data_IF_760100237366
#
_entry.id   IF_760100237366
#
_cell.length_a   1.000
_cell.length_b   1.000
_cell.length_c   1.000
_cell.angle_alpha   90.00
_cell.angle_beta   90.00
_cell.angle_gamma   90.00
#
_symmetry.space_group_name_H-M   'P 1'
#
loop_
_entity.id
_entity.type
_entity.pdbx_description
1 polymer ?
#
# COMPACT_ATOMS: atom_id res chain seq x y z
N UNK A 1 18.13 23.72 -1.45
CA UNK A 1 17.05 23.40 -2.46
C UNK A 1 16.59 24.30 -3.50
N UNK A 2 16.76 24.00 -4.84
CA UNK A 2 16.36 25.09 -5.88
C UNK A 2 15.17 24.25 -6.43
N UNK A 3 13.94 24.82 -6.26
CA UNK A 3 12.71 24.34 -6.78
C UNK A 3 12.46 23.97 -8.47
N UNK A 4 13.14 24.37 -9.11
CA UNK A 4 13.39 23.86 -10.82
C UNK A 4 14.05 22.26 -10.79
N UNK A 5 15.56 22.46 -10.32
CA UNK A 5 16.36 21.14 -9.90
C UNK A 5 15.51 20.18 -9.40
N UNK A 6 14.60 20.33 -8.55
CA UNK A 6 13.93 19.46 -7.49
C UNK A 6 12.84 18.99 -8.51
N UNK A 7 11.86 19.59 -8.98
CA UNK A 7 11.05 19.54 -10.15
C UNK A 7 11.70 18.33 -11.19
N UNK A 8 12.59 19.05 -11.64
CA UNK A 8 13.51 18.14 -12.82
C UNK A 8 13.65 16.17 -12.19
N UNK A 9 14.30 16.71 -10.98
CA UNK A 9 14.83 15.41 -10.36
C UNK A 9 13.47 14.63 -10.13
N UNK A 10 12.33 14.71 -9.65
CA UNK A 10 11.09 13.94 -9.38
C UNK A 10 10.88 13.57 -10.82
N UNK A 11 10.57 14.25 -11.60
CA UNK A 11 10.14 14.23 -12.82
C UNK A 11 10.85 12.89 -13.40
N UNK A 12 12.25 12.49 -13.42
CA UNK A 12 13.31 11.56 -13.79
C UNK A 12 12.66 10.61 -13.06
N UNK A 13 12.07 10.72 -11.31
CA UNK A 13 11.70 9.49 -11.31
C UNK A 13 10.42 8.80 -11.70
N UNK A 14 10.12 10.38 -11.45
CA UNK A 14 8.28 9.63 -12.40
C UNK A 14 8.09 9.26 -13.89
N UNK A 15 9.34 9.51 -14.48
CA UNK A 15 9.36 8.69 -15.90
C UNK A 15 9.94 7.54 -15.75
N UNK A 16 10.19 6.64 -14.65
CA UNK A 16 10.93 5.47 -14.10
C UNK A 16 9.75 4.86 -13.28
N UNK A 17 8.02 5.56 -13.57
CA UNK A 17 7.05 4.99 -12.82
C UNK A 17 6.83 5.04 -11.21
N UNK A 18 8.13 6.23 -10.55
CA UNK A 18 8.04 6.44 -9.09
C UNK A 18 7.71 7.65 -9.34
N UNK A 19 6.43 7.60 -8.54
CA UNK A 19 5.83 8.56 -8.14
C UNK A 19 5.19 8.70 -6.86
N UNK A 20 5.37 7.80 -5.61
CA UNK A 20 5.16 7.98 -4.34
C UNK A 20 6.58 7.62 -3.47
N UNK A 21 6.81 8.54 -2.49
CA UNK A 21 7.87 8.98 -2.20
C UNK A 21 7.40 8.91 -0.62
N UNK A 22 8.71 8.37 0.37
CA UNK A 22 8.45 8.68 1.41
C UNK A 22 9.32 10.01 1.94
N UNK A 23 9.40 10.66 2.92
CA UNK A 23 10.56 11.56 3.24
C UNK A 23 11.70 10.93 3.21
N UNK A 24 12.04 10.06 3.78
CA UNK A 24 13.25 9.32 3.34
C UNK A 24 14.12 9.43 2.43
N UNK A 25 13.06 8.79 0.95
CA UNK A 25 13.35 8.89 -0.33
C UNK A 25 13.86 10.15 -0.58
N UNK A 26 12.97 10.91 -0.38
CA UNK A 26 12.98 12.47 -0.59
C UNK A 26 14.34 12.82 0.25
N UNK A 27 14.84 12.76 1.54
CA UNK A 27 16.09 12.91 2.34
C UNK A 27 17.31 12.51 1.10
N UNK A 28 17.01 11.21 0.88
CA UNK A 28 18.29 10.60 -0.09
C UNK A 28 18.41 11.18 -1.26
N UNK A 29 17.46 11.66 -2.11
CA UNK A 29 17.25 12.27 -3.56
C UNK A 29 18.03 13.80 -3.30
N UNK A 30 17.57 14.30 -2.10
CA UNK A 30 17.89 15.72 -1.69
C UNK A 30 19.08 15.69 -0.55
N UNK A 31 20.04 14.26 -1.00
CA UNK A 31 21.18 14.59 0.07
C UNK A 31 22.11 15.56 -0.09
N UNK A 32 22.02 16.39 -0.50
CA UNK A 32 23.21 17.66 -1.18
C UNK A 32 22.82 18.88 0.09
N UNK A 33 21.06 18.83 0.67
CA UNK A 33 20.66 20.09 1.08
C UNK A 33 20.67 19.70 2.15
N UNK A 34 21.33 20.90 3.26
CA UNK A 34 21.58 20.92 4.48
C UNK A 34 19.86 20.57 5.02
N UNK A 35 19.49 19.98 6.53
CA UNK A 35 18.45 20.22 6.58
C UNK A 35 17.21 21.04 6.60
N UNK A 36 17.87 21.88 7.07
CA UNK A 36 16.65 23.24 6.93
C UNK A 36 16.17 23.54 5.69
N UNK A 37 17.19 23.88 4.63
CA UNK A 37 16.93 24.11 3.01
C UNK A 37 15.77 22.63 2.50
N UNK A 38 16.09 21.54 2.59
CA UNK A 38 15.76 20.53 2.45
C UNK A 38 14.10 20.21 2.92
N UNK A 39 13.89 20.85 4.29
CA UNK A 39 12.46 21.33 5.04
C UNK A 39 11.70 22.31 4.28
N UNK A 40 12.58 23.22 4.11
CA UNK A 40 11.87 24.63 3.46
C UNK A 40 11.47 23.84 2.29
N UNK A 41 12.20 23.69 1.16
CA UNK A 41 12.28 23.48 -0.12
C UNK A 41 11.35 22.17 -0.56
N UNK A 42 10.68 21.22 0.57
CA UNK A 42 10.05 20.30 0.53
C UNK A 42 8.37 20.63 0.67
N UNK A 43 8.38 22.10 1.84
CA UNK A 43 6.72 22.70 2.48
C UNK A 43 6.86 23.40 1.24
N UNK A 44 8.15 24.41 0.26
CA UNK A 44 7.66 24.93 -0.69
C UNK A 44 7.15 23.78 -2.69
N UNK A 45 7.56 22.79 -2.15
CA UNK A 45 7.03 22.07 -3.31
C UNK A 45 5.89 21.43 -2.72
N UNK A 46 5.48 21.56 -2.24
CA UNK A 46 3.99 20.87 -1.45
C UNK A 46 2.76 22.17 -1.46
N UNK A 47 3.56 23.39 -1.12
CA UNK A 47 2.50 24.44 -1.35
C UNK A 47 2.73 25.10 -2.81
N UNK A 48 3.12 24.69 -4.01
CA UNK A 48 3.12 25.08 -5.13
C UNK A 48 2.53 23.89 -5.80
N UNK A 49 2.29 22.56 -5.28
CA UNK A 49 1.29 21.75 -5.76
C UNK A 49 2.07 20.50 -6.48
N UNK A 50 3.44 20.86 -6.35
CA UNK A 50 4.05 19.96 -7.47
C UNK A 50 4.33 18.55 -6.46
N UNK A 51 4.35 18.39 -4.89
CA UNK A 51 4.09 17.19 -4.39
C UNK A 51 3.08 17.40 -3.46
N UNK A 52 1.93 16.73 -3.50
CA UNK A 52 1.22 15.90 -2.82
C UNK A 52 1.25 15.05 -1.87
N UNK A 53 0.72 15.87 -0.17
CA UNK A 53 1.14 14.81 0.92
C UNK A 53 -0.42 13.78 0.99
N UNK A 54 0.23 12.41 0.85
CA UNK A 54 -0.61 11.89 1.25
C UNK A 54 -0.81 11.41 2.44
N UNK A 55 -0.19 11.23 3.25
CA UNK A 55 -0.04 11.25 4.78
C UNK A 55 1.08 10.85 5.68
N UNK A 56 1.30 11.02 6.78
CA UNK A 56 2.48 11.22 7.04
C UNK A 56 3.55 10.89 6.81
N UNK A 57 4.96 11.63 6.57
CA UNK A 57 5.76 10.88 5.23
C UNK A 57 5.89 10.45 4.42
N UNK A 58 4.71 10.39 3.55
CA UNK A 58 4.31 9.79 2.50
C UNK A 58 3.81 10.95 1.49
N UNK A 59 4.98 11.42 -0.22
CA UNK A 59 4.27 12.28 -0.64
C UNK A 59 4.29 11.26 -2.27
N UNK A 60 3.53 12.44 -2.77
CA UNK A 60 2.89 12.31 -4.30
C UNK A 60 3.70 13.06 -5.13
N UNK A 61 4.23 12.80 -6.41
CA UNK A 61 4.41 13.81 -7.52
C UNK A 61 3.18 14.22 -8.46
N UNK A 62 2.76 15.12 -7.75
CA UNK A 62 1.71 15.22 -8.30
C UNK A 62 1.33 15.63 -9.61
N UNK A 63 2.71 16.11 -11.01
CA UNK A 63 2.52 16.19 -12.37
C UNK A 63 2.54 14.62 -13.38
N UNK A 64 2.62 14.29 -12.72
CA UNK A 64 2.22 12.56 -13.31
C UNK A 64 1.18 12.70 -14.20
N UNK A 65 1.55 12.22 -15.67
CA UNK A 65 0.53 11.95 -16.78
C UNK A 65 -0.01 10.45 -17.19
N UNK A 66 0.61 9.99 -16.05
CA UNK A 66 0.41 8.11 -16.11
C UNK A 66 -0.65 8.05 -14.95
N UNK A 67 -1.40 7.02 -15.01
CA UNK A 67 -2.20 6.57 -14.26
C UNK A 67 -1.14 5.83 -13.03
N UNK A 68 -1.96 5.89 -12.40
CA UNK A 68 -0.88 4.98 -10.69
C UNK A 68 -1.40 4.41 -11.02
N UNK A 69 -0.93 2.45 -10.94
CA UNK A 69 -1.57 1.26 -10.45
C UNK A 69 -1.23 1.24 -9.38
N UNK A 70 -2.46 0.56 -8.51
CA UNK A 70 -2.64 0.19 -7.78
C UNK A 70 -2.19 1.45 -6.24
N UNK A 71 -2.84 2.35 -6.15
CA UNK A 71 -1.68 3.45 -5.36
C UNK A 71 -1.68 3.20 -3.80
N UNK A 72 -3.34 2.53 -3.33
CA UNK A 72 -3.34 1.90 -2.26
C UNK A 72 -2.18 1.40 -1.58
N UNK A 73 -2.09 0.51 -2.55
CA UNK A 73 -0.88 -0.73 -2.26
C UNK A 73 0.34 -0.44 -2.66
N UNK A 74 0.92 0.54 -3.41
CA UNK A 74 2.18 1.47 -3.30
C UNK A 74 2.57 1.93 -2.04
N UNK A 75 1.21 2.49 -1.59
CA UNK A 75 1.49 3.37 -0.54
C UNK A 75 1.35 2.65 0.68
N UNK A 76 0.65 1.43 0.71
CA UNK A 76 0.82 0.56 1.95
C UNK A 76 2.54 -0.63 2.24
N UNK A 77 3.03 -0.40 0.93
CA UNK A 77 4.67 -1.00 0.83
C UNK A 77 5.43 0.35 1.51
N UNK A 78 4.96 1.60 0.95
CA UNK A 78 5.72 2.74 1.63
C UNK A 78 5.67 2.80 2.70
N UNK A 79 4.46 2.82 3.22
CA UNK A 79 4.60 3.05 4.83
C UNK A 79 5.14 1.75 6.01
N UNK A 80 5.44 0.75 5.29
CA UNK A 80 5.33 -0.38 5.87
C UNK A 80 6.61 -1.25 4.84
N UNK A 81 7.78 -0.42 4.71
CA UNK A 81 8.66 -0.97 3.80
C UNK A 81 9.86 -1.99 4.52
N UNK A 82 9.94 -1.99 6.04
CA UNK A 82 11.46 -3.35 6.44
C UNK A 82 9.86 -4.74 6.81
N UNK A 83 8.59 -4.21 6.99
CA UNK A 83 7.68 -4.99 6.92
C UNK A 83 7.58 -6.24 5.65
N UNK A 84 6.85 -7.40 6.03
CA UNK A 84 6.24 -8.10 5.00
C UNK A 84 4.46 -7.57 4.72
N UNK A 85 4.29 -7.29 4.29
CA UNK A 85 2.71 -6.95 4.11
C UNK A 85 1.92 -7.64 2.96
N UNK A 86 1.19 -8.22 2.85
CA UNK A 86 0.19 -8.83 1.87
C UNK A 86 -1.30 -8.82 1.87
N UNK A 87 -1.87 -8.36 1.14
CA UNK A 87 -3.40 -8.34 1.02
C UNK A 87 -3.97 -9.45 1.16
N UNK A 88 -5.06 -9.40 2.67
CA UNK A 88 -5.62 -10.37 3.21
C UNK A 88 -7.52 -9.98 3.48
N UNK A 89 -8.10 -10.72 4.28
CA UNK A 89 -9.24 -10.17 4.61
C UNK A 89 -9.89 -9.71 3.71
N UNK A 90 -11.13 -8.77 4.06
CA UNK A 90 -11.73 -8.62 3.13
C UNK A 90 -11.82 -7.68 1.43
N UNK A 91 -10.17 -7.69 1.20
CA UNK A 91 -9.59 -7.32 0.06
C UNK A 91 -9.36 -8.26 -0.61
N UNK A 92 -9.12 -9.37 -0.04
CA UNK A 92 -8.43 -10.23 -0.98
C UNK A 92 -9.76 -11.45 -1.02
N UNK A 93 -10.61 -11.86 -0.05
CA UNK A 93 -11.79 -12.59 -0.12
C UNK A 93 -13.05 -11.69 -1.11
N UNK A 94 -12.44 -10.52 -1.56
CA UNK A 94 -13.61 -9.74 -2.67
C UNK A 94 -13.03 -10.00 -3.97
N UNK A 95 -11.88 -10.35 -4.18
CA UNK A 95 -10.91 -10.57 -5.06
C UNK A 95 -11.39 -11.80 -5.71
N UNK A 96 -11.44 -12.90 -4.63
CA UNK A 96 -11.91 -14.23 -5.32
C UNK A 96 -13.28 -14.34 -5.41
N UNK A 97 -13.86 -13.13 -4.99
CA UNK A 97 -15.73 -13.25 -5.44
C UNK A 97 -16.04 -13.80 -4.03
N UNK A 98 -15.14 -14.51 -3.09
CA UNK A 98 -16.27 -14.94 -1.74
C UNK A 98 -16.63 -13.80 -0.69
N UNK A 99 -16.45 -13.20 -1.02
CA UNK A 99 -17.41 -11.39 -0.79
C UNK A 99 -17.74 -10.34 -1.16
N UNK A 100 -19.32 -10.57 -1.47
CA UNK A 100 -19.97 -9.90 -2.11
C UNK A 100 -20.16 -8.44 -1.88
N UNK A 101 -19.88 -7.57 -0.96
CA UNK A 101 -19.62 -6.27 -0.60
C UNK A 101 -18.00 -6.02 -0.82
N UNK A 102 -17.78 -5.50 -1.60
CA UNK A 102 -16.17 -4.60 -1.63
C UNK A 102 -16.64 -3.64 -0.38
N UNK A 103 -15.49 -3.73 0.43
CA UNK A 103 -15.39 -2.48 1.69
C UNK A 103 -15.06 -1.69 0.70
N UNK A 104 -16.31 -0.33 0.29
CA UNK A 104 -16.15 1.06 -0.22
C UNK A 104 -14.73 2.09 0.35
N UNK A 105 -13.64 2.01 -1.06
CA UNK A 105 -12.93 2.79 -0.58
C UNK A 105 -11.21 2.43 0.09
N UNK A 106 -10.94 1.47 0.30
CA UNK A 106 -9.99 1.14 1.02
C UNK A 106 -9.56 -0.13 0.82
N UNK A 107 -8.14 -0.94 1.11
CA UNK A 107 -7.52 -2.11 1.34
C UNK A 107 -7.30 -2.19 2.28
N UNK A 108 -7.71 -3.64 3.20
CA UNK A 108 -7.13 -4.64 3.89
C UNK A 108 -5.82 -5.32 4.01
N UNK A 109 -4.80 -4.86 4.93
CA UNK A 109 -3.36 -5.58 4.85
C UNK A 109 -2.66 -6.05 5.91
N UNK A 110 -2.59 -6.95 5.87
CA UNK A 110 -1.62 -7.76 7.30
C UNK A 110 -0.20 -7.61 6.74
N UNK A 111 -0.04 -7.31 7.96
CA UNK A 111 1.72 -6.77 8.14
C UNK A 111 1.87 -7.46 9.59
N UNK A 112 3.67 -8.13 9.30
CA UNK A 112 4.37 -7.94 10.47
C UNK A 112 4.97 -6.66 11.41
N UNK A 113 4.24 -5.37 11.00
CA UNK A 113 4.96 -4.04 11.36
C UNK A 113 3.75 -4.26 12.50
N UNK A 114 3.53 -2.70 12.61
CA UNK A 114 2.82 -2.44 13.93
C UNK A 114 0.73 -2.17 12.83
N UNK A 115 0.35 -2.60 13.12
CA UNK A 115 -1.38 -2.35 13.21
C UNK A 115 -1.86 -0.84 12.62
N UNK A 116 -2.25 -0.35 11.94
CA UNK A 116 -2.90 0.86 12.15
C UNK A 116 -3.74 1.74 10.89
N UNK A 117 -4.33 2.72 11.21
CA UNK A 117 -5.48 2.91 9.88
C UNK A 117 -4.73 4.38 9.25
N UNK A 118 -5.16 4.67 7.75
CA UNK A 118 -4.23 5.48 7.19
C UNK A 118 -5.50 5.61 6.32
N UNK A 119 -5.95 6.96 6.54
CA UNK A 119 -6.51 7.72 5.30
C UNK A 119 -5.76 8.56 4.27
N UNK A 120 -6.37 8.31 2.53
CA UNK A 120 -5.50 8.95 2.00
C UNK A 120 -6.08 9.74 1.16
N UNK A 121 -5.69 10.45 -0.17
CA UNK A 121 -7.03 10.61 -0.63
C UNK A 121 -6.85 9.45 -2.24
N UNK A 122 -6.61 8.34 -2.31
CA UNK A 122 -6.76 7.11 -3.00
C UNK A 122 -7.51 6.29 -2.27
N UNK A 123 -7.85 6.02 -0.95
CA UNK A 123 -8.58 5.79 -0.22
C UNK A 123 -8.09 5.23 0.84
N UNK A 124 -8.60 4.32 1.93
CA UNK A 124 -8.19 3.66 3.02
C UNK A 124 -6.74 2.62 2.98
N UNK A 125 -6.38 2.85 4.20
CA UNK A 125 -5.54 1.38 4.33
C UNK A 125 -5.52 1.28 5.71
N UNK A 126 -6.06 -0.26 6.10
CA UNK A 126 -6.08 -0.87 7.38
C UNK A 126 -4.61 -1.70 7.41
N UNK A 127 -3.88 -1.63 8.58
CA UNK A 127 -3.36 -2.50 8.42
C UNK A 127 -2.99 -3.24 9.77
N UNK A 128 -3.75 -4.90 9.53
CA UNK A 128 -3.69 -5.56 10.87
C UNK A 128 -2.35 -6.10 11.28
N UNK A 129 -1.63 -6.35 12.42
CA UNK A 129 -0.59 -6.95 12.44
C UNK A 129 -0.88 -8.79 12.61
N UNK A 130 0.28 -9.02 12.13
CA UNK A 130 0.08 -10.78 12.46
C UNK A 130 1.36 -11.29 12.90
N UNK A 131 1.44 -12.58 13.73
CA UNK A 131 2.74 -12.77 14.47
C UNK A 131 3.43 -13.68 13.63
N UNK A 132 2.45 -14.59 12.17
CA UNK A 132 3.62 -15.12 11.17
C UNK A 132 4.88 -15.36 10.98
N UNK A 133 5.66 -16.39 10.79
CA UNK A 133 6.85 -16.76 10.07
C UNK A 133 6.81 -16.01 9.01
N UNK A 134 7.82 -15.42 8.50
CA UNK A 134 8.01 -15.06 6.79
C UNK A 134 8.00 -16.34 5.97
N UNK A 135 8.21 -17.16 6.43
CA UNK A 135 8.27 -18.42 5.56
C UNK A 135 6.55 -18.95 5.08
N UNK A 136 5.55 -18.89 6.45
CA UNK A 136 4.20 -19.16 6.53
C UNK A 136 3.30 -18.12 5.77
N UNK A 137 4.02 -16.88 5.83
CA UNK A 137 3.65 -15.98 4.74
C UNK A 137 4.06 -16.55 3.13
N UNK A 138 5.11 -16.31 2.78
CA UNK A 138 5.41 -16.92 1.95
C UNK A 138 4.90 -18.40 1.09
N UNK A 139 4.51 -19.01 2.15
CA UNK A 139 3.83 -20.66 1.25
C UNK A 139 2.76 -19.86 1.08
N UNK A 140 1.74 -19.45 1.59
CA UNK A 140 0.04 -18.93 1.75
C UNK A 140 -0.13 -17.53 1.27
N UNK A 141 0.61 -17.02 0.46
CA UNK A 141 0.85 -15.83 -0.65
C UNK A 141 1.29 -15.80 -1.89
N UNK A 142 0.64 -15.30 -3.52
CA UNK A 142 0.98 -15.11 -4.21
C UNK A 142 1.63 -13.99 -4.68
N UNK A 143 2.67 -13.72 -5.81
CA UNK A 143 2.83 -12.64 -6.38
C UNK A 143 1.89 -12.94 -7.86
N UNK A 144 1.79 -11.32 -7.73
CA UNK A 144 0.03 -11.37 -8.85
C UNK A 144 0.67 -9.95 -9.53
N UNK A 145 1.77 -9.85 -9.72
CA UNK A 145 2.61 -9.07 -10.34
C UNK A 145 2.05 -7.22 -10.13
N UNK A 146 1.74 -7.00 -8.77
CA UNK A 146 1.53 -6.02 -8.03
C UNK A 146 2.28 -5.55 -7.06
N UNK A 147 1.68 -4.71 -6.32
CA UNK A 147 2.91 -4.06 -5.01
C UNK A 147 2.69 -5.07 -3.75
N UNK A 148 1.57 -5.27 -3.64
CA UNK A 148 1.78 -6.66 -2.53
C UNK A 148 1.20 -8.25 -2.96
N UNK A 149 1.72 -8.88 -2.53
CA UNK A 149 1.55 -10.44 -2.72
C UNK A 149 -0.09 -10.17 -2.23
N UNK A 150 -0.93 -11.59 -2.69
CA UNK A 150 -2.78 -11.37 -2.61
C UNK A 150 -2.30 -12.69 -1.50
N UNK A 151 -2.89 -13.03 -0.45
CA UNK A 151 -3.47 -13.94 0.52
C UNK A 151 -4.46 -15.01 -0.29
N UNK A 152 -4.05 -16.63 -0.01
CA UNK A 152 -4.76 -17.37 -0.82
C UNK A 152 -6.32 -17.11 -0.15
N UNK A 153 -7.35 -17.86 -0.70
CA UNK A 153 -8.63 -18.08 0.34
C UNK A 153 -8.56 -18.59 0.87
N UNK A 154 -8.48 -19.55 1.59
CA UNK A 154 -7.47 -20.93 2.82
C UNK A 154 -7.01 -19.09 4.20
N UNK A 155 -6.06 -18.58 3.58
CA UNK A 155 -5.22 -17.69 4.26
C UNK A 155 -6.32 -16.85 4.87
N UNK A 156 -6.82 -15.94 3.95
CA UNK A 156 -7.61 -14.95 4.00
C UNK A 156 -8.48 -15.58 4.85
N UNK A 157 -9.32 -16.07 4.76
CA UNK A 157 -10.53 -16.65 5.78
C UNK A 157 -9.73 -16.75 6.90
N UNK A 158 -8.93 -17.70 7.11
CA UNK A 158 -8.26 -17.70 8.53
C UNK A 158 -7.69 -16.40 9.10
N UNK A 159 -7.19 -15.28 8.29
CA UNK A 159 -6.72 -14.25 8.86
C UNK A 159 -7.84 -13.26 9.53
N UNK A 160 -9.30 -13.33 8.56
CA UNK A 160 -10.50 -12.85 8.73
C UNK A 160 -11.11 -13.31 10.45
N UNK A 161 -11.34 -14.95 10.24
CA UNK A 161 -11.77 -15.37 11.71
C UNK A 161 -10.85 -15.15 12.78
N UNK A 162 -9.27 -15.31 12.50
CA UNK A 162 -8.71 -14.42 13.46
C UNK A 162 -9.07 -13.01 14.12
N UNK A 163 -9.67 -11.97 13.22
CA UNK A 163 -9.62 -10.89 13.61
C UNK A 163 -11.22 -10.54 13.75
N UNK A 164 -11.88 -11.79 13.74
CA UNK A 164 -13.24 -11.57 14.26
C UNK A 164 -13.95 -10.48 14.27
N UNK A 165 -14.33 -10.29 12.80
CA UNK A 165 -14.72 -9.15 12.40
C UNK A 165 -15.36 -9.87 10.77
N UNK A 166 -16.70 -9.15 10.22
CA UNK A 166 -17.13 -9.23 9.05
C UNK A 166 -17.18 -10.99 8.37
N UNK A 167 -16.98 -12.16 9.17
CA UNK A 167 -17.55 -13.28 9.17
C UNK A 167 -18.32 -13.39 8.69
N UNK A 168 -20.03 -13.02 8.63
CA UNK A 168 -21.10 -13.21 8.24
C UNK A 168 -21.17 -12.52 6.73
N UNK A 169 -20.13 -12.18 6.16
CA UNK A 169 -20.21 -11.78 4.87
C UNK A 169 -19.64 -12.74 3.87
N UNK A 170 -19.15 -13.87 4.27
CA UNK A 170 -18.43 -14.94 3.81
C UNK A 170 -19.99 -15.69 3.38
N UNK A 171 -19.98 -15.95 1.63
CA UNK A 171 -20.76 -16.98 1.41
C UNK A 171 -20.30 -18.32 1.62
N UNK A 172 -20.76 -19.41 2.05
CA UNK A 172 -20.54 -20.22 2.21
C UNK A 172 -20.51 -21.49 0.81
N UNK A 173 -21.62 -20.97 0.13
CA UNK A 173 -21.62 -21.71 -1.43
C UNK A 173 -20.49 -21.16 -2.10
N UNK A 174 -20.14 -19.72 -2.14
CA UNK A 174 -19.26 -19.61 -2.92
C UNK A 174 -17.59 -20.22 -2.34
N UNK A 175 -17.43 -20.24 -1.22
CA UNK A 175 -16.08 -21.13 -0.74
C UNK A 175 -16.24 -22.50 -1.15
N UNK A 176 -17.73 -23.39 -1.38
CA UNK A 176 -17.60 -24.69 -2.35
C UNK A 176 -17.03 -24.59 -4.20
N UNK A 177 -17.24 -23.33 -4.53
CA UNK A 177 -17.03 -23.03 -6.23
C UNK A 177 -15.24 -23.13 -6.57
N UNK A 178 -14.60 -22.20 -5.39
CA UNK A 178 -13.14 -21.82 -5.77
C UNK A 178 -12.42 -22.63 -5.35
N UNK A 179 -12.59 -23.75 -5.41
CA UNK A 179 -11.58 -25.09 -4.26
C UNK A 179 -11.90 -26.14 -5.63
N UNK A 180 -10.95 -26.06 -6.63
CA UNK A 180 -10.04 -26.91 -7.62
C UNK A 180 -8.77 -26.99 -7.02
N UNK A 181 -8.12 -26.02 -6.94
CA UNK A 181 -6.49 -26.32 -7.32
C UNK A 181 -5.27 -25.34 -6.20
N UNK A 182 -6.17 -24.73 -5.21
CA UNK A 182 -5.27 -24.47 -4.50
C UNK A 182 -4.72 -25.15 -2.91
N UNK A 183 -4.26 -26.42 -3.50
CA UNK A 183 -3.07 -27.59 -2.88
C UNK A 183 -2.03 -26.93 -2.63
#
# INVERSE_FOLDING_TARGET
>A
MKQVEAIHTLRRWSLRDRVIFTHTDLRKIFARDKEPAFRAGLAALVRAGFLRRLTRGIYFYALTDKPVPHPLEQIAVALRRSCYNYLSLESALSEYGVISQVPLAGITVMTTGRAGLFDTPFGRIEFTHTQRTVANILDHTRDVGRPLPLASVKAALRDLRRVGRNTHLVAEEELAEVHPDDG
#
